data_IF_691496388560
#
_entry.id   IF_691496388560
#
_cell.length_a   1.000
_cell.length_b   1.000
_cell.length_c   1.000
_cell.angle_alpha   90.00
_cell.angle_beta   90.00
_cell.angle_gamma   90.00
#
_symmetry.space_group_name_H-M   'P 1'
#
loop_
_entity.id
_entity.type
_entity.pdbx_description
1 polymer ?
#
# COMPACT_ATOMS: atom_id res chain seq x y z
N UNK A 1 67.63 -60.33 7.63
CA UNK A 1 67.70 -59.13 8.56
C UNK A 1 66.23 -58.45 8.54
N UNK A 2 65.21 -58.19 9.20
CA UNK A 2 64.23 -57.64 9.78
C UNK A 2 65.05 -56.05 10.26
N UNK A 3 63.78 -55.34 9.70
CA UNK A 3 63.98 -54.45 10.55
C UNK A 3 65.59 -53.36 10.02
N UNK A 4 64.98 -51.91 8.63
CA UNK A 4 65.52 -51.00 8.92
C UNK A 4 63.79 -50.10 9.31
N UNK A 5 64.03 -49.23 10.15
CA UNK A 5 63.18 -48.10 10.41
C UNK A 5 63.53 -47.32 9.02
N UNK A 6 63.36 -47.20 8.09
CA UNK A 6 63.08 -46.74 6.93
C UNK A 6 62.75 -45.09 7.03
N UNK A 7 63.12 -44.03 7.17
CA UNK A 7 62.19 -42.94 7.26
C UNK A 7 61.68 -42.45 5.70
N UNK A 8 61.39 -43.22 4.67
CA UNK A 8 61.24 -43.34 3.37
C UNK A 8 61.19 -44.23 2.44
N UNK A 9 60.14 -45.78 3.12
CA UNK A 9 60.48 -46.82 2.98
C UNK A 9 59.94 -46.48 1.11
N UNK A 10 60.48 -47.10 0.08
CA UNK A 10 60.00 -47.18 -1.48
C UNK A 10 60.10 -49.01 -1.43
N UNK A 11 58.61 -49.55 -1.26
CA UNK A 11 58.42 -50.73 -2.00
C UNK A 11 57.94 -50.93 -3.51
N UNK A 12 59.39 -51.09 -4.11
CA UNK A 12 59.46 -51.35 -5.96
C UNK A 12 60.68 -51.53 -5.85
N UNK A 13 60.62 -51.34 -7.63
CA UNK A 13 61.84 -51.19 -8.42
C UNK A 13 61.75 -49.62 -8.87
N UNK A 14 62.72 -48.95 -9.55
CA UNK A 14 63.14 -47.28 -10.30
C UNK A 14 62.17 -46.72 -9.54
N UNK A 15 61.95 -46.41 -8.42
CA UNK A 15 61.17 -45.38 -8.02
C UNK A 15 62.82 -44.53 -7.36
N UNK A 16 62.41 -43.13 -7.07
CA UNK A 16 62.98 -42.47 -7.34
C UNK A 16 62.74 -41.34 -6.21
N UNK A 17 62.87 -40.94 -4.77
CA UNK A 17 62.11 -39.56 -3.68
C UNK A 17 62.16 -40.66 -2.38
N UNK A 18 61.10 -39.93 -2.01
CA UNK A 18 60.56 -40.83 -0.66
C UNK A 18 59.03 -41.51 -0.63
N UNK A 19 59.16 -42.36 0.02
CA UNK A 19 57.85 -43.02 0.39
C UNK A 19 56.75 -43.52 -0.70
N UNK A 20 57.69 -43.87 -2.31
CA UNK A 20 57.10 -44.07 -3.08
C UNK A 20 56.36 -45.94 -3.70
N UNK A 21 55.37 -46.33 -3.41
CA UNK A 21 55.12 -47.49 -3.19
C UNK A 21 54.89 -48.01 -5.27
N UNK A 22 55.70 -49.47 -5.84
CA UNK A 22 55.49 -49.80 -6.80
C UNK A 22 56.66 -49.37 -8.31
N UNK A 23 56.17 -49.31 -9.22
CA UNK A 23 57.74 -49.25 -10.30
C UNK A 23 57.48 -47.79 -10.87
N UNK A 24 58.71 -47.46 -10.78
CA UNK A 24 58.94 -46.00 -11.79
C UNK A 24 58.70 -44.94 -11.12
N UNK A 25 58.06 -44.76 -10.18
CA UNK A 25 57.77 -43.17 -9.36
C UNK A 25 58.29 -42.01 -8.63
N UNK A 26 58.82 -40.79 -9.65
CA UNK A 26 59.40 -40.22 -8.96
C UNK A 26 59.02 -39.04 -8.01
N UNK A 27 59.51 -38.78 -7.74
CA UNK A 27 58.83 -37.81 -6.14
C UNK A 27 58.62 -38.48 -4.60
N UNK A 28 57.40 -37.95 -4.09
CA UNK A 28 56.79 -38.29 -2.67
C UNK A 28 55.77 -39.36 -2.59
N UNK A 29 55.83 -39.88 -2.04
CA UNK A 29 54.29 -40.75 -1.81
C UNK A 29 53.73 -41.54 -2.93
N UNK A 30 54.02 -41.87 -3.65
CA UNK A 30 52.85 -42.47 -4.80
C UNK A 30 52.77 -43.61 -5.18
N UNK A 31 51.66 -44.28 -4.92
CA UNK A 31 51.44 -45.45 -5.40
C UNK A 31 50.94 -46.24 -6.64
N UNK A 32 51.56 -46.91 -7.06
CA UNK A 32 51.48 -47.71 -8.95
C UNK A 32 52.58 -47.45 -9.67
N UNK A 33 52.52 -46.62 -10.92
CA UNK A 33 53.51 -47.70 -11.93
C UNK A 33 53.72 -45.90 -12.69
N UNK A 34 55.26 -45.37 -12.57
CA UNK A 34 55.52 -44.32 -13.58
C UNK A 34 55.24 -43.07 -13.31
N UNK A 35 54.33 -42.76 -12.10
CA UNK A 35 54.02 -41.30 -11.41
C UNK A 35 55.12 -40.12 -11.06
N UNK A 36 55.00 -39.19 -11.45
CA UNK A 36 56.10 -38.04 -11.60
C UNK A 36 55.43 -36.73 -10.36
N UNK A 37 55.86 -36.80 -9.48
CA UNK A 37 55.12 -35.51 -8.34
C UNK A 37 54.84 -36.24 -7.07
N UNK A 38 54.02 -36.10 -6.36
CA UNK A 38 53.90 -36.33 -4.52
C UNK A 38 52.25 -36.87 -4.68
N UNK A 39 51.83 -37.81 -3.77
CA UNK A 39 51.00 -38.45 -3.32
C UNK A 39 49.46 -38.75 -4.31
N UNK A 40 50.06 -39.41 -5.62
CA UNK A 40 49.58 -39.56 -6.79
C UNK A 40 48.97 -41.08 -6.62
N UNK A 41 48.00 -41.91 -6.88
CA UNK A 41 47.63 -43.45 -7.05
C UNK A 41 47.15 -43.69 -8.82
N UNK A 42 48.15 -44.05 -9.23
CA UNK A 42 47.74 -44.74 -10.49
C UNK A 42 49.19 -45.24 -11.48
N UNK A 43 48.61 -44.80 -12.79
CA UNK A 43 50.10 -45.26 -14.02
C UNK A 43 50.43 -43.99 -14.58
N UNK A 44 51.23 -43.75 -15.03
CA UNK A 44 51.87 -42.61 -15.22
C UNK A 44 51.27 -40.91 -15.55
N UNK A 45 51.10 -40.91 -14.33
CA UNK A 45 50.34 -39.68 -13.61
C UNK A 45 51.35 -38.28 -13.39
N UNK A 46 51.15 -37.22 -13.64
CA UNK A 46 52.28 -35.77 -13.83
C UNK A 46 51.61 -34.81 -12.79
N UNK A 47 52.49 -34.40 -12.16
CA UNK A 47 51.58 -33.59 -11.11
C UNK A 47 51.34 -34.28 -9.43
N UNK A 48 50.50 -33.67 -8.88
CA UNK A 48 50.45 -34.13 -7.58
C UNK A 48 49.04 -34.66 -7.16
N UNK A 49 48.66 -35.13 -6.24
CA UNK A 49 47.78 -35.54 -5.70
C UNK A 49 46.31 -36.51 -6.76
N UNK A 50 47.05 -36.42 -8.01
CA UNK A 50 46.07 -37.36 -8.54
C UNK A 50 45.88 -38.64 -8.43
N UNK A 51 44.21 -39.24 -9.01
CA UNK A 51 43.85 -40.50 -8.81
C UNK A 51 43.64 -40.94 -9.93
N UNK A 52 44.02 -41.63 -10.78
CA UNK A 52 43.69 -42.18 -12.35
C UNK A 52 44.65 -42.88 -13.19
N UNK A 53 45.13 -42.63 -14.49
CA UNK A 53 45.68 -42.70 -15.48
C UNK A 53 46.12 -41.76 -16.16
N UNK A 54 47.48 -42.17 -16.53
CA UNK A 54 48.13 -41.16 -16.97
C UNK A 54 48.64 -40.04 -18.44
N UNK A 55 48.14 -39.03 -18.82
CA UNK A 55 47.37 -38.66 -19.45
C UNK A 55 46.11 -38.29 -19.93
N UNK A 56 45.54 -38.93 -18.88
CA UNK A 56 43.79 -38.73 -19.21
C UNK A 56 43.61 -37.42 -17.87
N UNK A 57 44.18 -37.19 -16.92
CA UNK A 57 44.42 -35.98 -16.37
C UNK A 57 45.16 -35.21 -16.19
N UNK A 58 45.30 -33.94 -16.30
CA UNK A 58 46.34 -32.85 -16.51
C UNK A 58 46.02 -31.44 -15.01
N UNK A 59 47.13 -31.27 -14.68
CA UNK A 59 46.94 -30.34 -13.32
C UNK A 59 46.94 -30.90 -12.03
N UNK A 60 46.54 -30.37 -11.28
CA UNK A 60 46.80 -30.92 -9.46
C UNK A 60 44.95 -31.77 -8.42
N UNK A 61 45.16 -32.51 -7.74
CA UNK A 61 44.23 -33.18 -7.09
C UNK A 61 43.47 -33.77 -8.08
N UNK A 62 43.53 -33.89 -9.40
CA UNK A 62 42.38 -34.73 -9.99
C UNK A 62 42.18 -35.73 -9.20
N UNK A 63 40.90 -35.97 -9.31
CA UNK A 63 40.37 -38.18 -9.00
C UNK A 63 39.17 -38.21 -10.12
N UNK A 64 39.70 -39.43 -11.39
CA UNK A 64 39.03 -40.17 -12.15
C UNK A 64 39.97 -40.12 -13.41
N UNK A 65 39.15 -39.56 -14.79
CA UNK A 65 39.62 -39.69 -16.15
C UNK A 65 39.05 -38.56 -17.13
N UNK A 66 40.20 -37.46 -17.93
CA UNK A 66 39.58 -36.95 -18.90
C UNK A 66 39.36 -35.53 -17.84
N UNK A 67 40.32 -35.33 -16.79
CA UNK A 67 39.61 -34.01 -16.17
C UNK A 67 40.90 -32.89 -16.38
N UNK A 68 41.11 -32.07 -16.42
CA UNK A 68 41.95 -30.65 -16.61
C UNK A 68 41.55 -29.67 -15.71
N UNK A 69 43.11 -29.64 -14.71
CA UNK A 69 42.90 -28.18 -14.34
C UNK A 69 43.05 -28.43 -12.78
N UNK A 70 42.54 -28.44 -11.93
CA UNK A 70 42.85 -28.47 -10.40
C UNK A 70 41.28 -29.26 -9.46
N UNK A 71 41.91 -30.07 -8.31
CA UNK A 71 40.60 -30.46 -7.77
C UNK A 71 39.23 -31.33 -8.11
N UNK A 72 39.26 -31.46 -9.54
CA UNK A 72 37.96 -32.21 -9.79
C UNK A 72 37.90 -33.62 -9.86
N UNK A 73 36.52 -33.92 -9.49
CA UNK A 73 36.18 -35.14 -9.06
C UNK A 73 35.47 -36.03 -10.23
N UNK A 74 35.56 -37.32 -10.40
CA UNK A 74 34.88 -37.75 -11.99
C UNK A 74 35.49 -37.56 -13.50
N UNK A 75 34.33 -37.11 -14.43
CA UNK A 75 34.62 -37.69 -15.63
C UNK A 75 34.59 -36.13 -16.73
N UNK A 76 35.65 -36.06 -17.19
CA UNK A 76 35.85 -34.67 -18.88
C UNK A 76 35.76 -33.84 -17.58
N UNK A 77 35.55 -32.99 -16.28
CA UNK A 77 35.52 -32.06 -16.04
C UNK A 77 36.81 -31.22 -16.16
N UNK A 78 36.78 -29.70 -16.21
CA UNK A 78 37.65 -28.25 -16.61
C UNK A 78 37.26 -27.58 -15.98
N UNK A 79 38.54 -27.03 -15.24
CA UNK A 79 38.66 -25.78 -14.18
C UNK A 79 39.09 -26.73 -12.93
N UNK A 80 38.29 -25.93 -11.83
CA UNK A 80 38.56 -26.17 -10.47
C UNK A 80 37.24 -26.41 -9.63
N UNK A 81 37.55 -28.14 -9.15
CA UNK A 81 37.33 -28.44 -8.01
C UNK A 81 35.66 -29.07 -8.45
N UNK A 82 35.31 -29.36 -9.39
CA UNK A 82 33.76 -29.76 -10.00
C UNK A 82 33.31 -31.15 -9.86
N UNK A 83 32.66 -31.32 -9.42
CA UNK A 83 32.36 -32.44 -8.90
C UNK A 83 31.10 -33.39 -10.19
N UNK A 84 31.28 -34.66 -10.51
CA UNK A 84 30.53 -35.09 -11.54
C UNK A 84 31.38 -35.43 -13.30
N UNK A 85 30.31 -34.82 -14.17
CA UNK A 85 30.77 -35.50 -15.43
C UNK A 85 30.43 -33.69 -16.58
N UNK A 86 31.87 -33.84 -17.25
CA UNK A 86 31.93 -33.41 -18.36
C UNK A 86 31.14 -31.30 -17.67
N UNK A 87 31.54 -31.20 -16.78
CA UNK A 87 31.39 -29.71 -16.18
C UNK A 87 32.70 -28.63 -16.41
N UNK A 88 32.42 -27.14 -16.44
CA UNK A 88 33.57 -26.68 -17.29
C UNK A 88 33.70 -25.46 -15.88
N UNK A 89 34.80 -24.77 -15.73
CA UNK A 89 34.65 -23.67 -14.47
C UNK A 89 35.03 -23.62 -13.26
N UNK A 90 34.27 -23.77 -12.56
CA UNK A 90 34.49 -23.88 -10.66
C UNK A 90 33.29 -24.31 -10.22
N UNK A 91 33.45 -25.53 -9.26
CA UNK A 91 32.49 -25.59 -8.28
C UNK A 91 31.37 -26.32 -8.49
N UNK A 92 31.35 -26.94 -9.87
CA UNK A 92 30.09 -27.34 -9.96
C UNK A 92 29.52 -29.15 -9.82
N UNK A 93 28.44 -28.96 -9.85
CA UNK A 93 27.98 -30.46 -9.27
C UNK A 93 27.47 -31.11 -10.29
N UNK A 94 27.60 -31.53 -11.01
CA UNK A 94 26.47 -32.60 -11.68
C UNK A 94 27.44 -32.78 -13.34
N UNK A 95 26.45 -32.48 -14.14
CA UNK A 95 26.83 -33.15 -15.34
C UNK A 95 26.32 -31.75 -16.73
N UNK A 96 27.74 -31.58 -17.01
CA UNK A 96 27.76 -30.73 -18.03
C UNK A 96 26.80 -29.17 -17.78
N UNK A 97 27.40 -28.91 -16.34
CA UNK A 97 27.49 -27.70 -16.63
C UNK A 97 28.56 -26.81 -16.74
N UNK A 98 28.13 -25.34 -16.97
CA UNK A 98 29.65 -24.68 -17.08
C UNK A 98 29.62 -23.00 -16.37
N UNK A 99 30.09 -22.80 -15.94
CA UNK A 99 30.24 -21.59 -15.16
C UNK A 99 30.71 -21.92 -13.47
N UNK A 100 30.32 -21.40 -12.52
CA UNK A 100 30.45 -21.49 -11.05
C UNK A 100 29.59 -21.89 -9.89
N UNK A 101 29.57 -22.61 -9.46
CA UNK A 101 28.83 -23.33 -8.21
C UNK A 101 26.97 -23.40 -8.91
N UNK A 102 27.12 -24.45 -9.55
CA UNK A 102 26.06 -25.08 -10.83
C UNK A 102 25.62 -26.09 -9.98
N UNK A 103 24.57 -26.14 -9.85
CA UNK A 103 24.07 -28.03 -9.00
C UNK A 103 23.37 -28.60 -10.10
N UNK A 104 23.18 -29.83 -10.64
CA UNK A 104 22.66 -30.42 -11.52
C UNK A 104 23.07 -30.62 -13.01
N UNK A 105 22.32 -30.38 -13.78
CA UNK A 105 22.28 -30.80 -15.59
C UNK A 105 22.20 -29.62 -16.70
N UNK A 106 23.05 -29.52 -17.28
CA UNK A 106 23.55 -28.39 -18.36
C UNK A 106 22.98 -27.00 -18.01
N UNK A 107 23.27 -26.65 -16.56
CA UNK A 107 23.01 -25.34 -16.25
C UNK A 107 24.44 -24.22 -16.78
N UNK A 108 24.23 -23.59 -17.23
CA UNK A 108 25.19 -22.25 -17.60
C UNK A 108 24.98 -20.61 -16.80
N UNK A 109 26.18 -20.51 -16.24
CA UNK A 109 26.37 -19.08 -15.83
C UNK A 109 26.86 -19.43 -13.77
N UNK A 110 26.26 -18.45 -13.09
CA UNK A 110 26.53 -18.48 -11.51
C UNK A 110 25.39 -19.14 -10.80
N UNK A 111 26.05 -20.36 -10.14
CA UNK A 111 25.04 -20.73 -9.17
C UNK A 111 23.47 -21.14 -9.18
N UNK A 112 22.98 -21.32 -10.61
CA UNK A 112 21.52 -22.14 -10.89
C UNK A 112 21.60 -23.41 -9.84
N UNK A 113 20.64 -23.84 -10.01
CA UNK A 113 20.13 -25.02 -9.46
C UNK A 113 18.93 -25.99 -9.89
N UNK A 114 19.37 -27.16 -10.76
CA UNK A 114 18.65 -27.65 -11.20
C UNK A 114 18.90 -28.37 -13.05
N UNK A 115 18.31 -28.25 -13.96
CA UNK A 115 18.70 -28.41 -15.29
C UNK A 115 18.09 -27.47 -16.38
N UNK A 116 18.89 -27.13 -17.33
CA UNK A 116 19.34 -26.37 -18.06
C UNK A 116 18.92 -24.60 -18.41
N UNK A 117 19.12 -23.99 -17.00
CA UNK A 117 18.90 -23.06 -17.06
C UNK A 117 19.84 -22.46 -17.51
N UNK A 118 20.03 -20.93 -17.63
CA UNK A 118 21.13 -20.05 -18.07
C UNK A 118 20.89 -18.23 -17.89
N UNK A 119 22.17 -18.06 -17.24
CA UNK A 119 22.04 -16.98 -16.60
C UNK A 119 22.42 -17.32 -14.83
N UNK A 120 21.88 -16.75 -14.06
CA UNK A 120 22.29 -16.71 -12.97
C UNK A 120 21.38 -16.86 -11.37
N UNK A 121 21.64 -17.77 -10.62
CA UNK A 121 21.01 -18.00 -9.22
C UNK A 121 19.30 -18.18 -9.72
N UNK A 122 19.56 -19.47 -11.23
CA UNK A 122 18.16 -19.82 -11.16
C UNK A 122 18.08 -21.10 -10.62
N UNK A 123 16.59 -21.37 -9.85
CA UNK A 123 16.56 -22.72 -9.17
C UNK A 123 15.26 -23.22 -10.04
N UNK A 124 14.99 -24.88 -10.22
CA UNK A 124 14.40 -25.28 -11.39
C UNK A 124 14.65 -25.44 -12.78
N UNK A 125 14.27 -25.02 -13.88
CA UNK A 125 13.95 -25.81 -15.27
C UNK A 125 14.50 -24.71 -16.28
N UNK A 126 14.90 -24.66 -17.31
CA UNK A 126 14.56 -23.61 -18.50
C UNK A 126 14.53 -22.36 -18.81
N UNK A 127 15.18 -22.32 -17.31
CA UNK A 127 15.08 -20.80 -17.03
C UNK A 127 16.18 -19.63 -17.62
N UNK A 128 16.15 -18.64 -18.10
CA UNK A 128 16.71 -17.61 -19.06
C UNK A 128 16.82 -16.38 -17.76
N UNK A 129 17.87 -15.63 -17.91
CA UNK A 129 17.94 -14.48 -17.00
C UNK A 129 18.58 -14.70 -15.41
N UNK A 130 17.91 -14.09 -14.24
CA UNK A 130 18.86 -14.22 -13.14
C UNK A 130 17.73 -14.67 -11.86
N UNK A 131 17.66 -15.14 -10.98
CA UNK A 131 17.10 -15.56 -10.06
C UNK A 131 15.71 -15.93 -10.01
N UNK A 132 15.41 -16.61 -11.32
CA UNK A 132 14.01 -17.50 -11.77
C UNK A 132 13.70 -18.42 -10.56
N UNK A 133 12.71 -18.90 -10.00
CA UNK A 133 12.50 -20.14 -9.32
C UNK A 133 10.93 -20.52 -10.21
N UNK A 134 11.19 -21.81 -10.09
CA UNK A 134 9.99 -22.82 -11.25
C UNK A 134 10.62 -23.36 -12.21
N UNK A 135 10.03 -23.09 -13.71
CA UNK A 135 10.16 -23.53 -14.69
C UNK A 135 9.94 -22.85 -16.33
N UNK A 136 10.99 -22.96 -17.21
CA UNK A 136 10.07 -22.10 -18.65
C UNK A 136 10.40 -20.66 -18.33
N UNK A 137 10.99 -19.62 -17.75
CA UNK A 137 10.93 -18.46 -17.35
C UNK A 137 11.80 -17.91 -17.68
N UNK A 138 11.97 -17.19 -19.11
CA UNK A 138 13.01 -16.03 -19.44
C UNK A 138 12.35 -14.35 -19.35
N UNK A 139 13.67 -14.04 -18.68
CA UNK A 139 13.69 -12.76 -17.82
C UNK A 139 13.91 -12.82 -16.14
N UNK A 140 13.97 -11.93 -15.59
CA UNK A 140 14.12 -11.57 -13.95
C UNK A 140 13.15 -11.93 -12.77
N UNK A 141 13.87 -12.60 -11.91
CA UNK A 141 13.23 -12.79 -10.97
C UNK A 141 11.38 -13.44 -11.35
N UNK A 142 11.28 -14.43 -11.72
CA UNK A 142 10.21 -14.71 -11.73
C UNK A 142 9.93 -16.16 -10.85
N UNK A 143 8.76 -16.17 -10.56
CA UNK A 143 8.12 -17.47 -9.73
C UNK A 143 7.16 -17.89 -10.64
N UNK A 144 7.75 -19.40 -10.73
CA UNK A 144 6.35 -20.51 -11.24
C UNK A 144 6.80 -20.94 -12.77
N UNK A 145 5.89 -20.64 -13.32
CA UNK A 145 5.87 -21.34 -14.43
C UNK A 145 5.66 -20.73 -15.80
N UNK A 146 6.22 -20.79 -17.51
CA UNK A 146 6.09 -20.09 -18.55
C UNK A 146 5.97 -18.35 -18.52
N UNK A 147 6.59 -18.05 -17.52
CA UNK A 147 6.78 -16.49 -17.44
C UNK A 147 7.52 -15.79 -17.80
N UNK A 148 7.06 -14.43 -18.90
CA UNK A 148 8.40 -14.12 -19.63
C UNK A 148 8.07 -12.42 -19.51
N UNK A 149 9.54 -12.24 -19.29
CA UNK A 149 9.71 -10.75 -18.86
C UNK A 149 9.99 -10.66 -17.17
N UNK A 150 9.55 -9.75 -16.29
CA UNK A 150 10.44 -9.80 -15.26
C UNK A 150 9.57 -9.63 -13.68
N UNK A 151 9.68 -10.35 -13.06
CA UNK A 151 9.18 -9.93 -12.33
C UNK A 151 7.65 -10.50 -11.75
N UNK A 152 7.23 -11.67 -12.81
CA UNK A 152 6.15 -12.13 -12.65
C UNK A 152 6.23 -13.60 -11.61
N UNK A 153 4.91 -13.73 -10.49
CA UNK A 153 4.46 -14.66 -9.88
C UNK A 153 3.62 -15.71 -10.54
N UNK A 154 3.29 -17.16 -10.57
CA UNK A 154 2.20 -17.60 -10.80
C UNK A 154 2.70 -18.57 -12.27
N UNK A 155 1.92 -18.41 -13.59
CA UNK A 155 1.96 -19.15 -14.48
C UNK A 155 1.21 -18.79 -16.00
N UNK A 156 1.90 -18.76 -16.85
CA UNK A 156 1.74 -17.87 -18.27
C UNK A 156 1.60 -16.22 -18.27
N UNK A 157 2.11 -15.62 -17.59
CA UNK A 157 2.21 -14.24 -17.86
C UNK A 157 2.94 -13.74 -18.35
N UNK A 158 2.95 -12.66 -19.15
CA UNK A 158 3.62 -12.04 -20.42
C UNK A 158 3.66 -10.79 -20.14
N UNK A 159 4.60 -10.11 -20.18
CA UNK A 159 5.35 -8.57 -19.71
C UNK A 159 5.78 -8.37 -17.73
N UNK A 160 6.04 -7.28 -17.31
CA UNK A 160 6.01 -7.39 -16.08
C UNK A 160 5.47 -7.13 -14.76
N UNK A 161 6.01 -7.47 -13.84
CA UNK A 161 5.42 -7.50 -12.12
C UNK A 161 3.87 -8.30 -12.20
N UNK A 162 3.63 -8.96 -12.47
CA UNK A 162 1.97 -9.53 -13.02
C UNK A 162 2.31 -10.89 -11.44
N UNK A 163 1.05 -11.01 -10.80
CA UNK A 163 0.72 -11.72 -9.93
C UNK A 163 -0.19 -12.64 -10.52
N UNK A 164 -0.40 -14.09 -10.64
CA UNK A 164 -1.61 -14.98 -10.85
C UNK A 164 -1.36 -15.75 -12.16
N UNK A 165 -2.31 -15.72 -13.34
CA UNK A 165 -2.22 -16.67 -14.30
C UNK A 165 -2.76 -16.19 -15.82
N UNK A 166 -2.05 -16.66 -16.77
CA UNK A 166 -2.46 -16.08 -18.05
C UNK A 166 -2.49 -14.35 -18.28
N UNK A 167 -1.79 -14.06 -17.76
CA UNK A 167 -2.06 -12.60 -17.83
C UNK A 167 -0.85 -12.24 -19.52
N UNK A 168 -1.41 -10.94 -19.79
CA UNK A 168 -0.28 -10.22 -21.01
C UNK A 168 -0.74 -8.54 -20.56
N UNK A 169 0.61 -8.10 -20.85
CA UNK A 169 0.65 -6.88 -20.12
C UNK A 169 1.20 -6.70 -18.60
N UNK A 170 1.09 -5.39 -18.04
CA UNK A 170 2.51 -5.20 -16.79
C UNK A 170 1.37 -4.91 -15.72
N UNK A 171 1.99 -5.40 -14.31
CA UNK A 171 1.47 -4.75 -12.87
C UNK A 171 0.44 -5.17 -12.42
N UNK A 172 -0.39 -6.29 -13.02
CA UNK A 172 -1.04 -7.03 -13.06
C UNK A 172 -1.56 -8.25 -11.69
N UNK A 173 -2.60 -8.16 -11.17
CA UNK A 173 -3.27 -8.91 -9.93
C UNK A 173 -3.87 -9.89 -10.57
N UNK A 174 -4.10 -10.89 -10.64
CA UNK A 174 -5.49 -12.33 -11.04
C UNK A 174 -5.08 -12.99 -12.28
N UNK A 175 -6.31 -13.10 -13.41
CA UNK A 175 -6.32 -14.08 -14.13
C UNK A 175 -6.96 -13.55 -15.22
N UNK A 176 -6.31 -14.11 -16.35
CA UNK A 176 -6.83 -13.44 -17.50
C UNK A 176 -6.63 -12.24 -18.39
N UNK A 177 -5.90 -11.14 -17.41
CA UNK A 177 -5.44 -9.97 -17.51
C UNK A 177 -5.28 -10.06 -18.88
N UNK A 178 -5.23 -8.57 -19.69
CA UNK A 178 -4.82 -8.28 -20.97
C UNK A 178 -4.33 -6.87 -20.78
N UNK A 179 -4.32 -5.94 -20.31
CA UNK A 179 -3.75 -5.00 -20.02
C UNK A 179 -2.49 -4.66 -18.68
N UNK A 180 -2.47 -3.08 -18.40
CA UNK A 180 -2.06 -2.95 -17.60
C UNK A 180 -2.19 -2.20 -16.15
N UNK A 181 -2.06 -2.93 -14.98
CA UNK A 181 -2.48 -2.23 -13.68
C UNK A 181 -4.13 -3.19 -13.39
N UNK A 182 -4.41 -4.11 -14.01
CA UNK A 182 -6.35 -4.90 -13.17
C UNK A 182 -5.75 -5.54 -12.25
N UNK A 183 -6.74 -5.32 -11.66
CA UNK A 183 -7.25 -6.38 -10.69
C UNK A 183 -6.03 -5.82 -9.38
N UNK A 184 -6.04 -4.48 -9.18
CA UNK A 184 -4.81 -3.84 -7.74
C UNK A 184 -6.14 -3.83 -7.01
N UNK A 185 -5.59 -4.24 -5.62
CA UNK A 185 -6.32 -3.52 -4.38
C UNK A 185 -6.10 -1.98 -4.38
N UNK A 186 -6.75 -0.88 -4.38
CA UNK A 186 -6.34 0.39 -4.01
C UNK A 186 -5.50 0.67 -3.01
N UNK A 187 -4.67 1.37 -3.30
CA UNK A 187 -3.57 1.77 -2.40
C UNK A 187 -2.74 3.16 -2.93
N UNK A 188 -2.70 4.80 -2.52
CA UNK A 188 -2.35 5.70 -2.41
C UNK A 188 -0.77 5.98 -1.44
N UNK A 189 0.40 6.24 -2.18
CA UNK A 189 1.32 6.20 -1.32
C UNK A 189 1.95 7.54 -1.67
N UNK A 190 1.56 8.80 -0.88
CA UNK A 190 2.35 10.16 -0.59
C UNK A 190 3.44 10.17 0.26
N UNK A 191 4.03 10.75 -0.02
CA UNK A 191 4.94 11.69 0.35
C UNK A 191 5.08 13.00 0.65
N UNK A 192 4.90 13.69 2.59
CA UNK A 192 4.93 14.87 2.44
C UNK A 192 5.86 14.99 3.32
N UNK A 193 6.40 15.90 2.75
CA UNK A 193 8.05 16.99 3.21
C UNK A 193 7.35 18.40 3.94
N UNK A 194 7.08 17.77 5.68
CA UNK A 194 6.67 18.96 6.61
C UNK A 194 7.34 20.10 5.89
N UNK A 195 6.81 21.44 6.02
CA UNK A 195 7.19 22.27 5.90
C UNK A 195 8.71 22.75 6.55
N UNK A 196 9.49 23.44 5.83
CA UNK A 196 10.85 23.69 7.03
C UNK A 196 10.90 25.41 6.60
N UNK A 197 10.65 25.95 8.24
CA UNK A 197 10.72 27.46 8.44
C UNK A 197 12.40 28.24 7.87
N UNK A 198 12.68 29.40 7.45
CA UNK A 198 13.43 30.22 7.13
C UNK A 198 13.65 31.00 8.11
N UNK A 199 14.20 31.69 8.93
CA UNK A 199 14.42 32.59 9.93
C UNK A 199 15.75 33.84 9.72
N UNK A 200 15.50 34.61 9.04
CA UNK A 200 16.22 35.61 8.95
C UNK A 200 16.44 37.20 9.84
N UNK A 201 16.71 37.56 10.90
CA UNK A 201 17.01 38.39 11.30
C UNK A 201 17.61 39.26 11.13
N UNK A 202 16.53 40.46 11.21
CA UNK A 202 17.24 42.26 10.83
C UNK A 202 16.71 43.03 11.92
N UNK A 203 17.12 43.71 12.26
CA UNK A 203 16.75 44.19 13.36
C UNK A 203 17.73 46.32 13.65
N UNK A 204 17.04 47.23 14.26
CA UNK A 204 17.80 48.55 13.92
C UNK A 204 16.87 49.60 15.26
N UNK A 205 17.64 50.34 15.04
CA UNK A 205 16.64 51.27 16.58
C UNK A 205 16.00 52.32 15.75
N UNK A 206 14.93 53.26 16.35
CA UNK A 206 13.68 53.58 15.87
C UNK A 206 13.93 54.80 17.48
N UNK A 207 14.00 56.40 16.47
CA UNK A 207 13.56 57.40 17.72
C UNK A 207 13.01 58.31 16.89
N UNK A 208 11.95 59.05 17.29
CA UNK A 208 11.15 59.82 16.37
C UNK A 208 10.30 60.86 17.68
N UNK A 209 11.16 62.28 17.53
CA UNK A 209 10.36 63.69 17.93
C UNK A 209 9.19 63.79 17.80
N UNK A 210 8.44 64.17 18.25
CA UNK A 210 6.84 64.37 18.25
C UNK A 210 6.42 66.11 18.86
N UNK A 211 6.58 66.91 18.45
CA UNK A 211 6.58 68.12 18.93
C UNK A 211 4.72 68.76 18.60
N UNK A 212 3.99 69.54 19.25
CA UNK A 212 2.86 69.88 18.72
C UNK A 212 1.89 70.77 20.02
N UNK A 213 0.75 70.76 19.45
CA UNK A 213 0.00 71.82 20.73
C UNK A 213 -1.91 71.29 20.58
N UNK A 214 -2.55 70.91 21.43
CA UNK A 214 -3.94 70.82 21.48
C UNK A 214 -4.93 72.24 21.49
N UNK A 215 -5.47 72.59 20.24
CA UNK A 215 -6.84 73.65 20.79
C UNK A 215 -7.58 73.78 21.44
N UNK A 216 -8.04 74.95 21.87
CA UNK A 216 -9.03 74.70 22.99
C UNK A 216 -10.34 74.31 22.69
N UNK A 217 -11.14 74.16 23.85
CA UNK A 217 -12.48 73.40 23.08
C UNK A 217 -13.41 74.65 24.13
N UNK A 218 -15.11 74.83 23.45
CA UNK A 218 -16.23 75.55 23.65
C UNK A 218 -17.38 74.55 23.66
N UNK A 219 -18.27 74.86 24.81
CA UNK A 219 -19.57 73.85 24.74
C UNK A 219 -20.40 74.91 24.81
N UNK A 220 -21.32 75.13 24.27
CA UNK A 220 -22.94 75.80 24.07
C UNK A 220 -23.97 75.38 25.24
N UNK A 221 -25.06 76.24 25.52
CA UNK A 221 -26.07 76.38 26.46
C UNK A 221 -26.87 75.16 26.08
N UNK A 222 -27.50 74.46 27.05
CA UNK A 222 -28.40 73.20 27.04
C UNK A 222 -29.70 73.19 28.14
N UNK A 223 -30.36 72.50 28.08
CA UNK A 223 -31.55 72.24 29.17
C UNK A 223 -32.06 71.03 29.21
N UNK A 224 -32.34 70.20 30.18
CA UNK A 224 -32.85 69.04 30.75
C UNK A 224 -34.25 69.21 30.94
N UNK A 225 -35.33 68.11 30.84
CA UNK A 225 -36.65 68.01 30.90
C UNK A 225 -37.39 66.71 30.47
N UNK A 226 -38.61 66.53 30.98
CA UNK A 226 -39.76 64.94 30.59
C UNK A 226 -39.90 65.17 29.34
N UNK A 227 -40.31 63.54 28.99
CA UNK A 227 -40.63 63.02 27.71
C UNK A 227 -41.81 63.48 27.50
N UNK A 228 -43.19 63.64 27.94
CA UNK A 228 -44.29 64.02 27.87
C UNK A 228 -44.62 65.55 28.14
N UNK A 229 -43.64 66.01 28.80
CA UNK A 229 -44.45 67.98 29.45
C UNK A 229 -42.88 68.38 29.93
N UNK A 230 -42.92 69.86 30.40
CA UNK A 230 -42.35 70.15 30.94
C UNK A 230 -41.75 69.46 32.74
N UNK A 231 -43.04 68.62 33.09
CA UNK A 231 -42.18 68.41 34.00
C UNK A 231 -41.61 66.96 33.90
N UNK A 232 -40.84 66.98 34.95
CA UNK A 232 -40.21 65.36 35.24
C UNK A 232 -40.81 64.61 35.74
N UNK A 233 -41.58 63.99 35.41
CA UNK A 233 -42.24 62.82 36.43
C UNK A 233 -41.90 61.62 37.39
N UNK A 234 -42.23 61.65 38.17
CA UNK A 234 -41.90 61.34 39.85
C UNK A 234 -42.51 59.88 39.71
N UNK A 235 -42.32 58.57 39.90
CA UNK A 235 -43.07 57.43 40.07
C UNK A 235 -42.28 56.62 41.32
N UNK A 236 -42.64 57.07 42.55
CA UNK A 236 -42.35 56.05 43.52
C UNK A 236 -43.26 55.01 44.12
N UNK A 237 -42.59 53.70 44.36
CA UNK A 237 -43.31 52.77 44.78
C UNK A 237 -42.54 52.80 45.99
N UNK A 238 -43.16 52.27 46.83
CA UNK A 238 -42.94 52.27 48.45
C UNK A 238 -42.65 50.65 49.14
N UNK A 239 -42.44 50.04 49.17
CA UNK A 239 -42.24 48.43 49.79
C UNK A 239 -41.83 48.69 50.95
N UNK A 240 -42.32 47.49 51.78
CA UNK A 240 -41.87 47.17 53.18
C UNK A 240 -41.59 45.75 53.26
N UNK A 241 -40.56 45.44 53.86
CA UNK A 241 -40.41 44.19 53.86
C UNK A 241 -40.55 43.88 54.84
N UNK A 242 -41.19 42.44 55.79
CA UNK A 242 -40.61 42.02 57.03
C UNK A 242 -40.44 40.62 57.13
N UNK A 243 -40.77 40.04 58.44
CA UNK A 243 -40.58 38.76 58.87
C UNK A 243 -41.64 37.92 59.78
N UNK A 244 -42.16 36.91 59.85
CA UNK A 244 -42.61 36.48 60.51
C UNK A 244 -42.42 35.83 62.19
N UNK A 245 -41.22 35.28 62.30
CA UNK A 245 -40.45 34.84 62.94
C UNK A 245 -40.54 33.03 63.77
N UNK A 246 -39.79 32.73 64.44
CA UNK A 246 -39.91 30.84 64.12
C UNK A 246 -40.06 30.72 65.04
N UNK A 247 -39.72 29.11 65.34
CA UNK A 247 -40.28 27.79 66.54
C UNK A 247 -39.14 27.02 67.01
N UNK A 248 -39.04 26.18 67.76
CA UNK A 248 -38.24 24.89 68.04
C UNK A 248 -38.57 24.01 68.94
N UNK A 249 -38.35 22.51 68.49
CA UNK A 249 -38.36 20.85 69.02
C UNK A 249 -36.99 20.03 69.45
N UNK A 250 -37.16 18.76 70.43
CA UNK A 250 -36.11 18.09 70.92
C UNK A 250 -35.09 17.24 70.25
N UNK A 251 -33.69 17.29 70.15
CA UNK A 251 -32.79 15.97 70.14
C UNK A 251 -32.92 14.92 71.09
N UNK A 252 -32.58 13.64 71.03
CA UNK A 252 -32.19 12.50 71.97
C UNK A 252 -30.57 12.33 72.34
N UNK A 253 -30.25 12.35 73.54
CA UNK A 253 -28.57 12.81 74.40
C UNK A 253 -28.65 11.47 74.86
N UNK A 254 -27.08 11.14 74.78
CA UNK A 254 -26.63 9.06 74.94
C UNK A 254 -26.04 9.23 76.72
N UNK A 255 -25.70 7.82 76.96
CA UNK A 255 -26.15 6.68 75.97
C UNK A 255 -27.07 5.75 76.24
N UNK A 256 -28.62 6.33 76.70
CA UNK A 256 -29.37 6.18 76.61
C UNK A 256 -30.41 6.98 76.15
N UNK A 257 -31.73 7.08 76.77
CA UNK A 257 -32.86 7.70 76.42
C UNK A 257 -32.74 8.85 77.33
N UNK A 258 -32.03 9.78 76.64
CA UNK A 258 -32.23 11.54 77.27
C UNK A 258 -32.33 12.14 75.82
N UNK A 259 -32.75 13.61 75.97
CA UNK A 259 -33.25 14.69 74.96
C UNK A 259 -32.62 15.72 74.69
N UNK A 260 -32.90 17.05 73.78
CA UNK A 260 -33.29 18.66 73.65
C UNK A 260 -32.97 19.17 72.31
N UNK A 261 -33.96 20.57 72.49
CA UNK A 261 -34.63 21.42 70.93
C UNK A 261 -33.48 21.75 70.32
N UNK A 262 -33.66 21.56 68.88
CA UNK A 262 -33.59 22.03 67.66
C UNK A 262 -34.34 23.94 67.31
N UNK A 263 -33.86 24.68 67.17
CA UNK A 263 -34.68 26.26 66.66
C UNK A 263 -34.68 26.06 65.01
N UNK A 264 -35.84 26.52 64.63
CA UNK A 264 -36.48 26.80 62.95
C UNK A 264 -36.58 28.47 62.97
N UNK A 265 -36.15 29.33 62.27
CA UNK A 265 -36.77 30.56 61.93
C UNK A 265 -38.16 30.85 61.15
N UNK A 266 -38.50 31.80 60.87
CA UNK A 266 -40.06 32.22 60.31
C UNK A 266 -39.65 32.69 58.71
N UNK A 267 -40.77 33.30 58.32
CA UNK A 267 -40.84 33.64 56.91
C UNK A 267 -41.51 35.19 56.72
N UNK A 268 -41.23 35.79 55.11
CA UNK A 268 -41.17 36.81 55.34
C UNK A 268 -42.38 37.64 54.14
N UNK A 269 -43.32 38.96 54.74
CA UNK A 269 -43.60 39.45 54.07
C UNK A 269 -43.73 40.99 53.54
N UNK A 270 -44.56 41.51 52.44
CA UNK A 270 -44.21 42.57 52.29
C UNK A 270 -45.33 43.21 51.21
N UNK A 271 -45.63 44.19 51.68
CA UNK A 271 -46.58 45.31 51.01
C UNK A 271 -46.53 45.87 50.37
N UNK A 272 -46.89 46.94 48.99
CA UNK A 272 -46.38 48.21 47.92
C UNK A 272 -47.89 48.62 47.57
N UNK A 273 -47.18 50.35 47.81
CA UNK A 273 -48.12 51.08 47.43
C UNK A 273 -47.41 52.46 46.44
N UNK A 274 -48.16 52.94 45.25
CA UNK A 274 -47.63 53.94 44.49
C UNK A 274 -48.10 55.14 44.34
N UNK A 275 -47.28 55.95 44.29
CA UNK A 275 -47.52 57.33 44.36
C UNK A 275 -47.08 58.38 43.14
N UNK A 276 -48.09 59.38 42.44
CA UNK A 276 -47.99 59.91 41.04
C UNK A 276 -47.66 61.57 41.54
N UNK A 277 -46.43 62.01 41.19
CA UNK A 277 -46.15 63.52 40.99
C UNK A 277 -45.41 64.03 40.24
N UNK A 278 -45.03 65.62 39.85
CA UNK A 278 -43.92 66.32 38.32
C UNK A 278 -43.22 67.15 39.08
N UNK A 279 -42.00 67.75 38.75
CA UNK A 279 -40.82 68.68 38.84
C UNK A 279 -40.43 69.71 37.56
N UNK A 280 -39.89 70.63 37.62
CA UNK A 280 -39.60 71.39 36.45
C UNK A 280 -37.97 71.62 35.83
N UNK A 281 -37.87 71.93 34.44
CA UNK A 281 -36.60 71.44 33.77
C UNK A 281 -35.50 72.36 34.64
N UNK A 282 -34.21 72.05 34.24
CA UNK A 282 -33.31 72.55 34.93
C UNK A 282 -32.17 73.04 32.98
N UNK A 283 -31.95 74.27 33.35
CA UNK A 283 -30.55 74.80 32.20
C UNK A 283 -29.44 75.04 33.23
N UNK A 284 -28.31 75.05 31.64
CA UNK A 284 -26.95 74.90 32.06
C UNK A 284 -25.82 75.96 30.79
N UNK A 285 -24.80 76.69 31.41
CA UNK A 285 -24.40 77.71 30.65
C UNK A 285 -23.46 77.36 30.01
N UNK A 286 -22.81 77.93 29.03
CA UNK A 286 -21.55 77.56 28.26
C UNK A 286 -20.26 77.67 29.16
N UNK A 287 -19.23 76.63 28.43
CA UNK A 287 -18.19 76.60 29.28
C UNK A 287 -16.57 76.77 28.32
N UNK A 288 -15.32 76.89 28.70
CA UNK A 288 -14.29 77.43 27.62
C UNK A 288 -13.17 77.09 28.22
N UNK A 289 -12.24 76.40 27.71
CA UNK A 289 -10.92 75.88 27.88
C UNK A 289 -9.47 76.54 26.78
N UNK A 290 -8.38 76.54 27.36
CA UNK A 290 -7.39 76.71 26.55
C UNK A 290 -6.90 76.03 25.97
N UNK A 291 -5.61 76.70 25.11
CA UNK A 291 -4.58 75.18 24.33
C UNK A 291 -3.49 74.86 25.55
N UNK A 292 -2.95 73.54 25.21
CA UNK A 292 -1.87 72.97 25.75
C UNK A 292 -1.08 72.07 24.85
N UNK A 293 0.32 72.74 25.19
CA UNK A 293 1.39 72.51 24.50
C UNK A 293 1.99 70.90 24.68
N UNK A 294 2.41 70.44 24.23
CA UNK A 294 2.72 69.02 24.29
C UNK A 294 4.21 69.03 23.32
N UNK A 295 5.45 68.10 24.16
CA UNK A 295 6.73 67.61 23.59
C UNK A 295 6.85 66.16 24.16
N UNK A 296 6.78 65.10 23.19
CA UNK A 296 7.10 63.46 23.34
C UNK A 296 8.27 63.33 21.98
N UNK A 297 9.04 62.40 23.04
CA UNK A 297 9.77 61.37 22.01
C UNK A 297 9.20 59.95 21.58
N UNK A 298 9.02 59.81 20.84
CA UNK A 298 8.75 58.41 20.55
C UNK A 298 9.93 57.31 20.05
N UNK A 299 9.84 56.18 20.87
CA UNK A 299 11.25 55.47 20.97
C UNK A 299 12.18 55.78 21.62
N UNK A 300 13.54 54.92 21.55
CA UNK A 300 14.47 55.15 23.23
C UNK A 300 15.57 54.04 23.06
N UNK A 301 16.89 54.31 23.78
CA UNK A 301 17.82 53.38 23.28
C UNK A 301 17.80 52.17 23.58
N UNK A 302 16.69 51.23 24.11
CA UNK A 302 16.19 50.14 24.22
C UNK A 302 15.29 49.57 23.41
N UNK A 303 14.51 50.39 22.26
CA UNK A 303 13.25 50.38 21.74
C UNK A 303 14.13 49.63 19.62
N UNK A 304 14.09 48.20 20.15
CA UNK A 304 14.58 47.56 18.76
C UNK A 304 13.58 46.97 17.71
N UNK A 305 13.58 47.48 16.49
CA UNK A 305 12.58 47.25 15.53
C UNK A 305 12.85 45.75 14.82
N UNK A 306 12.44 44.79 15.66
CA UNK A 306 12.59 43.60 14.97
C UNK A 306 11.37 43.27 14.01
N UNK A 307 12.18 42.88 12.54
CA UNK A 307 11.33 42.83 11.38
C UNK A 307 11.84 41.32 11.09
N UNK A 308 10.30 40.15 11.30
CA UNK A 308 10.70 38.61 11.29
C UNK A 308 10.30 38.36 10.22
N UNK A 309 11.31 38.37 8.97
CA UNK A 309 10.12 37.92 7.81
C UNK A 309 10.19 36.32 7.62
N UNK A 310 9.32 35.94 8.38
CA UNK A 310 8.67 34.43 8.11
C UNK A 310 8.58 34.09 6.68
N UNK A 311 9.61 33.23 6.08
CA UNK A 311 9.61 32.67 4.77
C UNK A 311 9.82 31.02 4.81
N UNK A 312 8.75 30.16 4.42
CA UNK A 312 9.19 29.09 4.26
C UNK A 312 8.74 28.53 3.31
N UNK A 313 9.46 26.69 2.40
CA UNK A 313 8.98 26.26 1.58
C UNK A 313 7.76 25.36 1.97
N UNK A 314 6.68 25.62 1.64
CA UNK A 314 5.44 25.08 1.71
C UNK A 314 5.62 23.00 1.90
N UNK A 315 4.81 22.58 2.06
CA UNK A 315 5.06 20.92 2.03
C UNK A 315 4.95 20.61 0.68
N UNK A 316 5.82 20.07 0.31
CA UNK A 316 5.85 19.27 -1.26
C UNK A 316 5.22 17.93 -1.13
N UNK A 317 4.23 17.99 -1.49
CA UNK A 317 3.50 16.44 -1.43
C UNK A 317 4.02 15.94 -3.01
N UNK A 318 4.59 15.02 -3.07
CA UNK A 318 5.08 13.88 -4.05
C UNK A 318 4.06 12.51 -4.45
N UNK A 319 3.22 12.32 -5.21
CA UNK A 319 2.55 11.09 -5.14
C UNK A 319 3.54 10.24 -6.07
N UNK A 320 3.84 9.62 -5.41
CA UNK A 320 5.15 8.56 -5.93
C UNK A 320 4.23 7.41 -6.93
N UNK A 321 2.74 6.58 -6.47
CA UNK A 321 1.85 6.25 -7.25
C UNK A 321 0.49 6.63 -6.67
N UNK A 322 -0.19 6.48 -8.18
CA UNK A 322 -1.56 6.54 -7.56
C UNK A 322 -2.39 5.87 -8.59
N UNK A 323 -2.69 4.88 -7.57
CA UNK A 323 -3.40 3.45 -8.28
C UNK A 323 -5.05 3.41 -8.38
N UNK A 324 -6.01 4.45 -9.05
CA UNK A 324 -7.15 4.83 -8.97
C UNK A 324 -8.26 3.37 -8.94
N UNK A 325 -9.13 3.10 -7.85
CA UNK A 325 -9.87 2.49 -7.34
C UNK A 325 -10.51 1.77 -9.23
N UNK A 326 -9.98 0.57 -9.46
CA UNK A 326 -10.63 0.37 -9.87
C UNK A 326 -12.00 -0.96 -10.08
N UNK A 327 -12.97 -0.45 -10.75
CA UNK A 327 -14.54 -1.34 -10.50
C UNK A 327 -14.12 -2.65 -10.61
N UNK A 328 -14.58 -3.54 -10.10
CA UNK A 328 -14.48 -5.15 -9.89
C UNK A 328 -12.98 -6.09 -9.92
N UNK A 329 -12.82 -7.17 -10.38
CA UNK A 329 -11.95 -8.17 -10.67
C UNK A 329 -12.53 -9.14 -11.52
N UNK A 330 -11.14 -9.32 -12.70
CA UNK A 330 -11.50 -10.14 -13.80
C UNK A 330 -12.97 -9.81 -14.45
N UNK A 331 -12.86 -8.27 -14.69
CA UNK A 331 -13.41 -7.59 -15.59
C UNK A 331 -13.00 -7.40 -17.23
N UNK A 332 -13.40 -7.87 -18.49
CA UNK A 332 -12.72 -7.35 -19.83
C UNK A 332 -13.25 -6.70 -20.13
N UNK A 333 -13.85 -5.24 -19.80
CA UNK A 333 -14.37 -4.52 -20.82
C UNK A 333 -13.67 -3.42 -21.12
N UNK A 334 -14.93 -2.61 -22.01
CA UNK A 334 -14.29 -1.48 -22.69
C UNK A 334 -14.35 -0.39 -21.60
N UNK A 335 -15.45 0.33 -20.77
CA UNK A 335 -15.61 0.98 -19.85
C UNK A 335 -16.02 -0.03 -18.97
N UNK A 336 -16.06 1.42 -17.44
CA UNK A 336 -15.87 0.55 -16.09
C UNK A 336 -17.14 -0.66 -15.49
N UNK A 337 -16.66 -1.45 -15.08
CA UNK A 337 -18.44 -2.33 -14.63
C UNK A 337 -17.38 -3.38 -13.20
N UNK A 338 -18.52 -3.23 -12.09
CA UNK A 338 -18.04 -3.82 -11.05
C UNK A 338 -18.24 -5.17 -10.82
N UNK A 339 -18.17 -5.86 -9.44
CA UNK A 339 -18.27 -7.25 -9.42
C UNK A 339 -17.08 -8.23 -10.30
N UNK A 340 -17.47 -9.10 -10.95
CA UNK A 340 -16.55 -10.50 -11.32
C UNK A 340 -16.72 -10.57 -12.38
N UNK A 341 -15.53 -10.82 -13.05
CA UNK A 341 -15.52 -11.33 -14.80
C UNK A 341 -16.68 -10.90 -16.04
N UNK A 342 -16.65 -9.63 -15.85
CA UNK A 342 -17.37 -9.20 -16.71
C UNK A 342 -16.90 -8.97 -17.76
N UNK A 343 -17.44 -8.68 -18.98
CA UNK A 343 -16.82 -8.40 -20.32
C UNK A 343 -17.51 -8.14 -21.46
N UNK A 344 -16.97 -7.39 -22.64
CA UNK A 344 -17.73 -6.85 -23.69
C UNK A 344 -17.76 -5.23 -23.70
N UNK A 345 -18.65 -4.24 -24.12
CA UNK A 345 -18.59 -2.91 -23.89
C UNK A 345 -18.30 -1.77 -22.38
N UNK A 346 -18.94 -2.72 -21.32
CA UNK A 346 -18.80 -2.22 -20.05
C UNK A 346 -19.93 -1.54 -19.36
N UNK A 347 -19.69 -1.04 -18.53
CA UNK A 347 -21.01 -0.49 -17.55
C UNK A 347 -21.59 -0.78 -16.08
N UNK A 348 -21.00 -2.64 -16.86
CA UNK A 348 -22.02 -3.64 -15.97
C UNK A 348 -21.35 -4.20 -14.56
N UNK A 349 -22.37 -4.84 -13.81
CA UNK A 349 -21.99 -4.76 -11.89
C UNK A 349 -22.65 -6.85 -12.10
N UNK A 350 -22.15 -7.29 -10.99
CA UNK A 350 -22.33 -8.31 -10.61
C UNK A 350 -21.37 -9.37 -11.22
N UNK A 351 -21.74 -10.64 -11.56
CA UNK A 351 -20.71 -11.73 -11.92
C UNK A 351 -20.84 -12.07 -13.79
N UNK A 352 -20.12 -12.70 -14.05
CA UNK A 352 -20.14 -13.39 -15.59
C UNK A 352 -20.76 -12.31 -16.66
N UNK A 353 -21.00 -11.61 -16.32
CA UNK A 353 -21.57 -11.03 -17.67
C UNK A 353 -21.60 -10.80 -18.87
N UNK A 354 -21.83 -10.97 -20.29
CA UNK A 354 -20.81 -10.13 -21.57
C UNK A 354 -21.91 -9.75 -21.91
N UNK A 355 -21.33 -8.02 -22.09
CA UNK A 355 -22.00 -7.44 -23.17
C UNK A 355 -21.66 -5.40 -22.12
N UNK A 356 -23.22 -4.93 -22.70
CA UNK A 356 -23.20 -3.31 -22.13
C UNK A 356 -24.31 -3.29 -20.93
N UNK A 357 -23.78 -2.06 -19.98
CA UNK A 357 -25.06 -1.50 -18.73
C UNK A 357 -25.86 -3.12 -18.53
N UNK A 358 -25.16 -3.99 -17.91
CA UNK A 358 -25.91 -5.40 -17.38
C UNK A 358 -25.21 -5.39 -15.91
N UNK A 359 -26.66 -6.19 -14.83
CA UNK A 359 -26.50 -6.38 -13.79
C UNK A 359 -27.22 -7.40 -13.08
N UNK A 360 -26.02 -8.54 -12.14
CA UNK A 360 -26.25 -9.43 -12.05
C UNK A 360 -25.61 -10.72 -12.30
N UNK A 361 -25.99 -11.99 -12.79
CA UNK A 361 -25.02 -13.15 -12.96
C UNK A 361 -25.26 -13.37 -14.83
N UNK A 362 -23.94 -13.72 -15.36
CA UNK A 362 -24.57 -14.81 -16.38
C UNK A 362 -25.16 -13.89 -17.61
N UNK A 363 -25.36 -12.86 -17.50
CA UNK A 363 -26.53 -11.89 -18.18
C UNK A 363 -25.53 -11.27 -19.82
N UNK A 364 -26.29 -12.00 -21.11
CA UNK A 364 -25.50 -12.05 -22.39
C UNK A 364 -26.28 -11.14 -23.24
N UNK A 365 -25.90 -9.54 -23.54
CA UNK A 365 -26.51 -8.54 -24.51
C UNK A 365 -26.36 -6.69 -24.14
N UNK A 366 -27.66 -6.33 -23.69
CA UNK A 366 -27.46 -4.70 -23.03
C UNK A 366 -28.38 -5.00 -22.29
N UNK A 367 -28.38 -3.32 -21.65
CA UNK A 367 -29.16 -2.81 -20.98
C UNK A 367 -30.03 -3.65 -20.10
N UNK A 368 -29.65 -4.79 -19.16
CA UNK A 368 -30.54 -5.81 -18.57
C UNK A 368 -30.15 -6.29 -16.88
N UNK A 369 -31.11 -6.42 -15.84
CA UNK A 369 -30.60 -6.32 -14.59
C UNK A 369 -31.38 -8.39 -14.23
N UNK A 370 -30.98 -9.00 -13.81
CA UNK A 370 -30.98 -10.44 -13.79
C UNK A 370 -30.34 -11.08 -14.04
N UNK A 371 -30.69 -12.74 -13.94
CA UNK A 371 -29.63 -13.72 -14.26
C UNK A 371 -30.06 -14.85 -15.57
N UNK A 372 -28.95 -14.59 -16.39
CA UNK A 372 -28.81 -15.49 -17.32
C UNK A 372 -29.49 -14.81 -18.35
N UNK A 373 -29.86 -13.75 -18.57
CA UNK A 373 -30.38 -12.91 -19.87
C UNK A 373 -29.40 -13.27 -21.18
N UNK A 374 -30.13 -13.42 -22.20
CA UNK A 374 -29.65 -13.67 -23.89
C UNK A 374 -30.63 -12.96 -24.61
N UNK A 375 -30.02 -11.72 -25.40
CA UNK A 375 -30.49 -11.15 -26.32
C UNK A 375 -31.02 -9.76 -25.75
N UNK A 376 -31.86 -8.48 -25.84
CA UNK A 376 -32.48 -7.59 -24.76
C UNK A 376 -33.30 -6.78 -25.73
N UNK A 377 -33.83 -5.44 -25.47
CA UNK A 377 -34.54 -4.26 -25.76
C UNK A 377 -35.07 -3.57 -24.34
N UNK A 378 -36.12 -4.14 -23.84
CA UNK A 378 -36.30 -3.58 -22.56
C UNK A 378 -36.55 -4.57 -21.48
N UNK A 379 -36.09 -4.38 -20.16
CA UNK A 379 -35.91 -5.93 -19.57
C UNK A 379 -36.08 -5.22 -18.12
N UNK A 380 -36.41 -5.97 -17.41
CA UNK A 380 -36.53 -5.91 -15.58
C UNK A 380 -36.76 -7.55 -14.88
N UNK A 381 -35.78 -7.68 -13.83
CA UNK A 381 -35.72 -8.80 -13.58
C UNK A 381 -36.46 -9.93 -14.13
N UNK A 382 -35.44 -10.39 -15.31
CA UNK A 382 -35.68 -10.78 -16.43
C UNK A 382 -34.13 -11.46 -16.84
N UNK A 383 -33.82 -11.80 -18.41
CA UNK A 383 -35.06 -12.72 -18.73
C UNK A 383 -35.72 -11.70 -20.10
N UNK A 384 -36.08 -11.93 -21.06
CA UNK A 384 -35.76 -13.66 -21.49
C UNK A 384 -35.84 -13.37 -22.83
N UNK A 385 -35.15 -15.18 -23.05
CA UNK A 385 -35.88 -15.56 -24.56
C UNK A 385 -37.47 -15.70 -24.29
N UNK A 386 -37.82 -15.25 -25.38
CA UNK A 386 -38.26 -15.75 -26.57
C UNK A 386 -39.59 -16.69 -26.29
N UNK A 387 -40.36 -16.12 -24.92
CA UNK A 387 -41.16 -17.39 -24.14
C UNK A 387 -42.24 -16.71 -23.74
N UNK A 388 -41.87 -15.81 -22.76
CA UNK A 388 -42.62 -15.81 -21.25
C UNK A 388 -41.91 -14.68 -20.41
N UNK A 389 -42.41 -13.68 -19.97
CA UNK A 389 -41.52 -12.81 -19.73
C UNK A 389 -42.43 -11.61 -18.57
N UNK A 390 -41.70 -10.81 -18.03
CA UNK A 390 -42.61 -9.98 -16.79
C UNK A 390 -41.79 -8.59 -17.11
N UNK A 391 -42.35 -7.66 -16.91
CA UNK A 391 -41.50 -6.48 -17.57
C UNK A 391 -42.31 -6.05 -18.87
N UNK A 392 -41.40 -5.40 -19.38
CA UNK A 392 -42.07 -5.42 -21.31
C UNK A 392 -41.38 -5.70 -22.28
N UNK A 393 -41.97 -6.41 -23.23
CA UNK A 393 -41.40 -6.48 -24.84
C UNK A 393 -40.44 -7.92 -24.69
N UNK A 394 -41.17 -8.83 -23.90
CA UNK A 394 -41.89 -9.98 -23.91
C UNK A 394 -42.52 -10.64 -25.27
N UNK A 395 -41.12 -10.89 -25.75
CA UNK A 395 -41.16 -11.30 -26.76
C UNK A 395 -41.07 -13.46 -27.11
N UNK A 396 -41.38 -13.67 -27.98
CA UNK A 396 -41.52 -15.31 -28.06
C UNK A 396 -40.52 -15.38 -29.39
N UNK A 397 -39.61 -16.71 -29.06
CA UNK A 397 -38.95 -17.30 -30.52
C UNK A 397 -39.61 -18.69 -30.16
N UNK A 398 -40.31 -19.14 -29.20
CA UNK A 398 -41.50 -20.38 -29.19
C UNK A 398 -42.21 -20.39 -30.92
N UNK A 399 -42.03 -21.46 -31.82
CA UNK A 399 -43.48 -21.14 -32.57
C UNK A 399 -44.95 -21.46 -32.07
N UNK A 400 -45.56 -20.86 -32.99
CA UNK A 400 -46.71 -20.56 -32.26
C UNK A 400 -47.76 -21.64 -31.63
N UNK A 401 -47.41 -22.65 -31.36
CA UNK A 401 -47.71 -24.20 -30.66
C UNK A 401 -47.31 -24.22 -29.52
N UNK A 402 -46.15 -23.62 -28.68
CA UNK A 402 -46.14 -23.93 -27.22
C UNK A 402 -45.89 -22.32 -26.57
N UNK A 403 -46.58 -22.94 -25.13
CA UNK A 403 -46.78 -22.00 -24.23
C UNK A 403 -45.99 -21.15 -23.44
N UNK A 404 -46.19 -19.67 -23.42
CA UNK A 404 -44.88 -19.39 -22.82
C UNK A 404 -46.28 -18.20 -21.60
N UNK A 405 -45.94 -17.71 -20.74
CA UNK A 405 -46.54 -16.34 -19.59
C UNK A 405 -45.92 -15.03 -19.45
N UNK A 406 -46.31 -14.32 -20.60
CA UNK A 406 -46.19 -12.78 -20.61
C UNK A 406 -47.04 -12.09 -19.86
N UNK A 407 -46.39 -10.94 -19.13
CA UNK A 407 -46.66 -9.97 -17.97
C UNK A 407 -46.34 -8.42 -18.27
N UNK A 408 -47.09 -7.54 -18.94
CA UNK A 408 -46.44 -6.09 -19.48
C UNK A 408 -47.42 -5.68 -20.61
N UNK A 409 -46.60 -5.21 -21.75
CA UNK A 409 -47.49 -4.82 -22.65
C UNK A 409 -46.37 -5.32 -24.13
N UNK A 410 -46.85 -5.88 -24.96
CA UNK A 410 -46.56 -6.07 -26.34
C UNK A 410 -45.71 -7.48 -26.69
N UNK A 411 -46.68 -8.29 -25.86
CA UNK A 411 -46.04 -9.91 -25.60
C UNK A 411 -46.29 -10.28 -26.82
N UNK A 412 -45.11 -11.76 -27.03
CA UNK A 412 -45.16 -12.77 -28.42
C UNK A 412 -45.15 -13.40 -28.21
N UNK A 413 -45.83 -15.25 -28.22
CA UNK A 413 -45.67 -16.32 -27.88
C UNK A 413 -46.94 -17.13 -27.90
N UNK A 414 -47.49 -17.43 -26.51
CA UNK A 414 -48.56 -18.29 -26.28
C UNK A 414 -49.23 -18.48 -24.96
N UNK A 415 -50.01 -17.62 -24.46
CA UNK A 415 -50.74 -17.38 -23.06
C UNK A 415 -50.42 -16.57 -22.33
N UNK A 416 -50.52 -15.03 -23.52
CA UNK A 416 -50.04 -13.87 -22.97
C UNK A 416 -50.95 -12.64 -22.17
N UNK A 417 -50.40 -12.14 -21.90
CA UNK A 417 -51.27 -10.81 -20.52
C UNK A 417 -50.84 -9.45 -20.45
N UNK A 418 -51.65 -8.48 -20.10
CA UNK A 418 -51.41 -7.12 -20.48
C UNK A 418 -52.27 -6.71 -21.50
N UNK A 419 -51.43 -5.80 -22.33
CA UNK A 419 -52.15 -5.14 -23.37
C UNK A 419 -51.05 -5.20 -24.57
N UNK A 420 -52.00 -5.82 -25.92
CA UNK A 420 -51.33 -6.03 -27.65
C UNK A 420 -50.76 -7.06 -27.25
N UNK A 421 -51.03 -7.78 -27.82
CA UNK A 421 -50.15 -9.42 -27.99
C UNK A 421 -50.53 -10.57 -29.00
N UNK A 422 -49.49 -11.20 -29.55
CA UNK A 422 -49.26 -11.91 -30.69
C UNK A 422 -48.75 -13.60 -30.38
N UNK A 423 -49.90 -14.47 -31.12
CA UNK A 423 -50.23 -16.10 -30.44
C UNK A 423 -51.12 -16.36 -29.54
N UNK A 424 -51.17 -17.25 -28.96
CA UNK A 424 -52.45 -17.70 -28.52
C UNK A 424 -52.40 -16.92 -27.08
N UNK A 425 -54.00 -16.26 -26.81
CA UNK A 425 -53.77 -15.49 -25.13
C UNK A 425 -54.17 -17.28 -24.03
N UNK A 426 -54.64 -16.90 -22.79
CA UNK A 426 -55.16 -17.55 -21.72
C UNK A 426 -56.75 -17.84 -22.37
#
# INVERSE_FOLDING_TARGET
MWGRQCGGCEPGWGNSGSFNVGFGNTGFGNFGLANQGANNIGIGLTGDNQIGFGGFNTGVGNVGLFNSGSNNIGFFNSGNGNFGIANSGSFNTGIASTGSTNTGVFNAGLGNTGWANSGDFNSGGFNAGAFNTGSFNPGDTNTGWFNIGDLNTGAFNTGDINTGAFITGDANNGFFWRGTGQGLIAADYTITIPHIPLTLGLGGKLDIPITGHIAGLTVNQFTLHGENGPGIPLNLLLAIDGDSGGTSIHVNIPDTDIGFTIPIDGLPITLTVPLNSELSPIVIEPINIGAIPLDLTLGGETMQLNANLGAGIGPITATLFHLSPVPGFGNSTGSPSSGFFNSGAGGSSGFGNFGDTLSGFWNVGSEGSGFENYGGSLVSGITNLGGALSGIDNTSGLGLALAGLVSGLGNIGSQLSGLFLSGSVP
#
